data_IF_885427482925
#
_entry.id   IF_885427482925
#
_cell.length_a   1.000
_cell.length_b   1.000
_cell.length_c   1.000
_cell.angle_alpha   90.00
_cell.angle_beta   90.00
_cell.angle_gamma   90.00
#
_symmetry.space_group_name_H-M   'P 1'
#
loop_
_entity.id
_entity.type
_entity.pdbx_description
1 polymer ?
#
# COMPACT_ATOMS: atom_id res chain seq x y z
N UNK A 1 -6.99 7.54 18.80
CA UNK A 1 -7.29 7.10 17.97
C UNK A 1 -6.70 7.24 16.54
N UNK A 2 -5.68 8.00 16.07
CA UNK A 2 -5.12 7.47 15.05
C UNK A 2 -3.73 6.70 15.29
N UNK A 3 -3.56 6.20 16.03
CA UNK A 3 -3.06 4.63 16.77
C UNK A 3 -3.69 3.18 15.88
N UNK A 4 -5.31 3.49 16.84
CA UNK A 4 -6.17 2.58 16.42
C UNK A 4 -6.67 2.48 14.78
N UNK A 5 -6.13 3.59 14.10
CA UNK A 5 -6.79 3.48 12.85
C UNK A 5 -5.90 3.41 11.84
N UNK A 6 -4.43 3.57 12.51
CA UNK A 6 -3.19 2.38 11.60
C UNK A 6 -3.38 1.47 11.66
N UNK A 7 -3.58 0.79 13.05
CA UNK A 7 -3.56 -0.97 13.05
C UNK A 7 -4.62 -1.26 12.30
N UNK A 8 -5.74 -0.78 12.11
CA UNK A 8 -7.12 -1.31 11.55
C UNK A 8 -6.10 -1.28 10.40
N UNK A 9 -5.44 -0.60 9.59
CA UNK A 9 -5.04 -0.07 8.27
C UNK A 9 -4.30 -1.20 8.41
N UNK A 10 -3.16 -1.58 9.82
CA UNK A 10 -2.21 -2.64 9.09
C UNK A 10 -2.96 -4.18 8.90
N UNK A 11 -4.28 -3.97 9.49
CA UNK A 11 -4.62 -5.61 9.43
C UNK A 11 -5.62 -5.95 7.89
N UNK A 12 -6.25 -4.51 8.00
CA UNK A 12 -6.65 -4.47 6.49
C UNK A 12 -5.83 -4.94 5.25
N UNK A 13 -5.21 -3.81 5.22
CA UNK A 13 -3.22 -4.13 3.95
C UNK A 13 -3.03 -5.71 4.12
N UNK A 14 -2.44 -6.17 5.49
CA UNK A 14 -2.28 -7.02 5.39
C UNK A 14 -2.95 -8.80 5.00
N UNK A 15 -4.17 -8.59 5.06
CA UNK A 15 -5.45 -9.11 4.50
C UNK A 15 -5.39 -9.43 2.94
N UNK A 16 -5.41 -7.78 2.78
CA UNK A 16 -5.24 -7.59 1.45
C UNK A 16 -3.96 -8.27 0.55
N UNK A 17 -2.99 -8.05 0.98
CA UNK A 17 -1.48 -8.26 0.43
C UNK A 17 -1.74 -9.93 0.42
N UNK A 18 -2.08 -10.47 1.56
CA UNK A 18 -1.89 -12.18 1.38
C UNK A 18 -3.41 -12.42 0.30
N UNK A 19 -4.64 -12.02 0.11
CA UNK A 19 -5.64 -12.29 -0.58
C UNK A 19 -4.71 -12.13 -1.83
N UNK A 20 -4.65 -10.89 -2.02
CA UNK A 20 -3.60 -10.66 -3.39
C UNK A 20 -2.54 -10.90 -3.87
N UNK A 21 -1.79 -11.88 -3.22
CA UNK A 21 -0.80 -13.19 -3.11
C UNK A 21 -1.25 -14.62 -3.29
N UNK A 22 -2.11 -14.26 -2.79
CA UNK A 22 -2.98 -15.95 -2.94
C UNK A 22 -3.77 -16.08 -4.74
N UNK A 23 -4.67 -14.56 -4.74
CA UNK A 23 -5.28 -14.85 -6.35
C UNK A 23 -4.33 -14.65 -7.13
N UNK A 24 -2.90 -13.74 -7.00
CA UNK A 24 -1.89 -13.54 -8.51
C UNK A 24 -1.72 -14.93 -8.33
N UNK A 25 -1.67 -16.10 -7.67
CA UNK A 25 -0.89 -17.79 -8.27
C UNK A 25 -1.88 -17.97 -8.78
N UNK A 26 -3.20 -17.61 -9.23
CA UNK A 26 -4.27 -18.40 -10.13
C UNK A 26 -4.57 -17.22 -11.20
N UNK A 27 -4.24 -16.29 -11.21
CA UNK A 27 -5.33 -15.25 -12.08
C UNK A 27 -3.82 -14.45 -12.84
N UNK A 28 -2.84 -14.50 -11.83
CA UNK A 28 -2.11 -13.36 -12.84
C UNK A 28 -1.90 -11.82 -12.10
N UNK A 29 -0.79 -11.91 -11.64
CA UNK A 29 -0.64 -10.38 -10.43
C UNK A 29 -1.41 -8.93 -11.16
N UNK A 30 -1.26 -8.98 -12.61
CA UNK A 30 -2.21 -7.89 -13.13
C UNK A 30 -3.26 -8.06 -13.76
N UNK A 31 -4.00 -8.97 -13.93
CA UNK A 31 -5.77 -8.89 -13.67
C UNK A 31 -6.15 -8.80 -12.06
N UNK A 32 -5.36 -9.29 -11.03
CA UNK A 32 -5.58 -9.12 -9.38
C UNK A 32 -5.39 -7.55 -9.38
N UNK A 33 -4.80 -7.09 -9.78
CA UNK A 33 -4.39 -5.77 -9.45
C UNK A 33 -5.03 -4.51 -10.06
N UNK A 34 -5.48 -5.35 -11.30
CA UNK A 34 -6.40 -4.18 -12.16
C UNK A 34 -8.43 -4.63 -11.45
N UNK A 35 -8.28 -5.89 -11.50
CA UNK A 35 -9.22 -5.96 -10.77
C UNK A 35 -9.84 -5.21 -9.26
N UNK A 36 -9.09 -5.66 -8.49
CA UNK A 36 -8.97 -5.00 -7.25
C UNK A 36 -8.51 -3.20 -7.07
N UNK A 37 -8.19 -2.88 -7.98
CA UNK A 37 -8.07 -1.12 -8.08
C UNK A 37 -9.34 -0.89 -8.65
N UNK A 38 -9.39 -1.53 -9.47
CA UNK A 38 -10.95 -1.01 -10.31
C UNK A 38 -12.33 -1.14 -8.95
N UNK A 39 -12.26 -1.88 -8.19
CA UNK A 39 -13.31 -2.19 -7.22
C UNK A 39 -13.09 -0.84 -6.35
N UNK A 40 -12.18 -1.28 -6.10
CA UNK A 40 -11.56 0.08 -5.02
C UNK A 40 -11.67 1.77 -5.26
N UNK A 41 -11.89 1.64 -6.63
CA UNK A 41 -11.86 2.93 -7.42
C UNK A 41 -13.44 3.30 -6.93
N UNK A 42 -14.03 2.25 -7.94
CA UNK A 42 -15.49 2.22 -7.87
C UNK A 42 -16.13 2.68 -6.11
N UNK A 43 -15.93 2.05 -5.42
CA UNK A 43 -16.26 1.60 -3.89
C UNK A 43 -15.65 3.50 -3.21
N UNK A 44 -14.99 3.81 -3.48
CA UNK A 44 -14.71 5.06 -3.01
C UNK A 44 -15.21 6.19 -3.63
N UNK A 45 -15.25 6.51 -5.10
CA UNK A 45 -16.09 7.39 -5.62
C UNK A 45 -17.48 7.46 -5.14
N UNK A 46 -18.03 6.31 -5.17
CA UNK A 46 -19.29 5.73 -4.32
C UNK A 46 -19.35 6.68 -3.15
N UNK A 47 -18.57 6.37 -2.29
CA UNK A 47 -18.27 6.85 -0.96
C UNK A 47 -18.60 8.27 -0.81
N UNK A 48 -17.03 8.73 -1.57
CA UNK A 48 -17.40 9.95 -1.96
C UNK A 48 -18.38 11.10 -2.30
N UNK A 49 -19.03 9.97 -3.24
CA UNK A 49 -20.40 10.73 -3.43
C UNK A 49 -21.72 10.77 -2.86
N UNK A 50 -21.75 9.69 -1.69
CA UNK A 50 -22.99 9.49 -0.83
C UNK A 50 -22.42 10.65 0.47
N UNK A 51 -20.95 10.32 0.89
CA UNK A 51 -20.80 11.55 2.00
C UNK A 51 -20.71 12.71 1.43
N UNK A 52 -20.79 12.96 0.71
CA UNK A 52 -20.74 14.25 0.56
C UNK A 52 -19.54 15.24 0.74
N UNK A 53 -19.57 16.20 0.85
CA UNK A 53 -18.18 17.33 1.52
C UNK A 53 -17.58 18.20 1.25
N UNK A 54 -16.50 19.01 1.05
CA UNK A 54 -15.54 19.91 0.76
C UNK A 54 -15.23 19.46 -0.73
N UNK A 55 -15.01 20.41 -1.50
CA UNK A 55 -14.93 20.25 -3.10
C UNK A 55 -13.36 19.59 -3.69
N UNK A 56 -12.92 19.44 -4.64
CA UNK A 56 -11.74 18.76 -5.10
C UNK A 56 -10.58 20.20 -4.77
N UNK A 57 -9.71 20.04 -4.44
CA UNK A 57 -8.26 21.09 -4.90
C UNK A 57 -7.43 20.23 -5.43
N UNK A 58 -6.80 21.40 -6.03
CA UNK A 58 -5.61 20.63 -6.84
C UNK A 58 -4.51 19.86 -5.92
N UNK A 59 -3.97 20.39 -4.81
CA UNK A 59 -3.31 18.89 -3.87
C UNK A 59 -3.40 18.35 -3.86
N UNK A 60 -4.98 18.34 -3.10
CA UNK A 60 -5.64 16.89 -2.92
C UNK A 60 -5.88 15.76 -4.15
N UNK A 61 -5.68 16.24 -5.37
CA UNK A 61 -6.22 15.34 -6.61
C UNK A 61 -4.32 15.49 -6.69
N UNK A 62 -3.54 16.29 -6.81
CA UNK A 62 -2.29 15.73 -7.27
C UNK A 62 -1.40 14.99 -6.42
N UNK A 63 -1.38 15.03 -5.13
CA UNK A 63 -0.83 14.22 -4.74
C UNK A 63 -1.24 12.83 -4.28
N UNK A 64 -3.26 12.36 -4.09
CA UNK A 64 -3.76 11.64 -4.22
C UNK A 64 -3.33 10.88 -5.76
N UNK A 65 -3.22 11.46 -7.07
CA UNK A 65 -3.11 10.74 -7.87
C UNK A 65 -1.60 10.04 -7.79
N UNK A 66 -0.62 11.38 -7.60
CA UNK A 66 1.02 10.67 -7.42
C UNK A 66 1.12 9.71 -6.78
N UNK A 67 0.33 9.54 -5.51
CA UNK A 67 -0.26 8.10 -4.30
C UNK A 67 0.12 6.87 -4.67
N UNK A 68 -1.47 7.06 -5.68
CA UNK A 68 -1.79 6.01 -6.18
C UNK A 68 -0.94 5.40 -7.92
N UNK A 69 -0.22 6.21 -8.18
CA UNK A 69 0.26 5.81 -8.93
C UNK A 69 1.46 4.70 -8.98
N UNK A 70 2.13 5.25 -7.27
CA UNK A 70 3.10 4.45 -7.08
C UNK A 70 2.89 3.85 -6.47
N UNK A 71 1.56 3.83 -5.68
CA UNK A 71 0.69 2.49 -4.70
C UNK A 71 0.01 1.50 -5.46
N UNK A 72 -0.35 2.00 -6.88
CA UNK A 72 -0.70 1.02 -7.66
C UNK A 72 0.56 -0.18 -8.60
N UNK A 73 1.74 0.77 -8.98
CA UNK A 73 2.60 0.09 -9.19
C UNK A 73 3.60 -0.55 -7.93
N UNK A 74 3.25 -0.39 -6.83
CA UNK A 74 3.87 -1.46 -5.97
C UNK A 74 3.07 -2.21 -5.52
N UNK A 75 1.65 -2.32 -5.32
CA UNK A 75 0.91 -3.51 -5.42
C UNK A 75 1.12 -4.33 -6.61
N UNK A 76 1.09 -4.07 -7.70
CA UNK A 76 1.52 -4.51 -8.47
C UNK A 76 2.94 -5.53 -8.84
N UNK A 77 4.14 -5.08 -8.09
CA UNK A 77 5.38 -5.49 -7.89
C UNK A 77 5.05 -6.73 -6.72
N UNK A 78 4.58 -6.35 -5.55
CA UNK A 78 4.48 -6.87 -4.44
C UNK A 78 3.67 -8.20 -4.82
N UNK A 79 2.27 -8.19 -5.78
CA UNK A 79 1.79 -9.05 -5.95
C UNK A 79 2.01 -10.62 -6.91
N UNK A 80 3.16 -9.48 -7.81
CA UNK A 80 3.98 -10.44 -8.91
C UNK A 80 5.42 -11.53 -7.68
N UNK A 81 5.93 -10.36 -6.85
CA UNK A 81 6.67 -11.90 -6.07
C UNK A 81 6.27 -12.32 -5.13
N UNK A 82 5.08 -12.14 -4.27
CA UNK A 82 3.98 -12.95 -3.88
C UNK A 82 3.75 -14.45 -4.62
N UNK A 83 3.26 -14.15 -5.75
CA UNK A 83 2.65 -15.19 -7.05
C UNK A 83 3.87 -15.73 -7.27
N UNK A 84 5.03 -15.34 -7.26
CA UNK A 84 5.95 -16.39 -7.12
C UNK A 84 7.02 -17.30 -6.57
N UNK A 85 5.95 -17.15 -5.05
CA UNK A 85 6.15 -17.88 -4.31
C UNK A 85 7.52 -17.23 -3.01
N UNK A 86 7.37 -16.00 -3.18
CA UNK A 86 8.62 -15.28 -2.70
C UNK A 86 8.17 -14.07 -1.25
N UNK A 87 6.81 -14.87 -0.89
CA UNK A 87 6.24 -14.14 0.61
C UNK A 87 7.03 -13.59 1.76
N UNK A 88 8.04 -14.50 1.87
CA UNK A 88 9.02 -14.89 3.21
C UNK A 88 9.92 -13.39 3.39
N UNK A 89 10.08 -13.10 1.61
CA UNK A 89 10.85 -12.11 1.49
C UNK A 89 10.35 -10.69 1.10
N UNK A 90 9.27 -10.77 -0.15
CA UNK A 90 8.97 -9.69 -0.96
C UNK A 90 8.05 -9.00 0.51
N UNK A 91 6.99 -9.82 1.08
CA UNK A 91 6.07 -8.95 2.31
C UNK A 91 7.17 -7.97 3.20
N UNK A 92 8.05 -9.04 4.08
CA UNK A 92 8.18 -8.04 5.67
C UNK A 92 9.61 -6.91 4.49
N UNK A 93 9.91 -7.19 3.28
CA UNK A 93 10.78 -6.00 3.01
C UNK A 93 10.18 -4.65 2.21
N UNK A 94 8.69 -5.16 2.11
CA UNK A 94 8.09 -4.21 1.75
C UNK A 94 7.40 -3.18 2.67
N UNK A 95 7.13 -3.98 3.65
CA UNK A 95 7.09 -3.41 5.10
C UNK A 95 8.26 -2.41 5.45
N UNK A 96 9.17 -3.00 5.55
CA UNK A 96 10.82 -2.08 6.08
C UNK A 96 10.78 -0.90 4.95
N UNK A 97 10.27 -1.13 3.31
CA UNK A 97 10.42 0.50 2.85
C UNK A 97 8.93 1.00 3.53
N UNK A 98 7.94 0.78 3.59
CA UNK A 98 6.97 1.34 3.56
C UNK A 98 6.98 2.25 4.96
N UNK A 99 7.82 1.52 6.03
CA UNK A 99 7.86 2.19 7.09
C UNK A 99 9.21 3.40 6.95
N UNK A 100 10.29 2.65 6.60
CA UNK A 100 11.48 3.59 6.72
C UNK A 100 11.52 4.58 5.90
N UNK A 101 10.76 4.35 4.29
CA UNK A 101 10.48 5.86 3.69
C UNK A 101 9.62 7.13 3.98
N UNK A 102 8.80 7.39 4.49
CA UNK A 102 7.65 7.79 5.29
C UNK A 102 8.19 8.55 6.53
N UNK A 103 9.27 7.40 7.32
CA UNK A 103 10.10 8.27 8.53
C UNK A 103 11.12 8.80 8.02
N UNK A 104 11.98 8.77 7.15
CA UNK A 104 12.93 9.63 7.00
C UNK A 104 12.53 10.77 6.20
N UNK A 105 10.86 10.72 5.69
CA UNK A 105 10.85 12.02 4.83
C UNK A 105 9.96 12.76 5.77
N UNK A 106 9.26 12.12 6.77
CA UNK A 106 8.72 12.86 8.23
C UNK A 106 9.90 13.71 8.81
N UNK A 107 10.96 13.25 9.19
CA UNK A 107 12.13 13.74 9.74
C UNK A 107 12.63 15.13 9.26
N UNK A 108 12.92 14.45 7.79
CA UNK A 108 13.13 15.74 6.68
C UNK A 108 11.93 17.09 6.52
N UNK A 109 11.04 16.52 6.74
CA UNK A 109 9.83 17.37 6.96
C UNK A 109 9.93 18.45 8.38
N UNK A 110 10.51 18.13 9.12
CA UNK A 110 10.81 18.71 10.32
C UNK A 110 9.40 18.12 11.52
N UNK A 111 9.05 17.11 11.60
CA UNK A 111 8.76 16.17 12.69
C UNK A 111 9.65 15.68 13.33
N UNK A 112 9.50 16.32 15.05
CA UNK A 112 10.20 15.59 15.58
C UNK A 112 9.07 14.86 16.85
N UNK A 113 9.57 13.40 16.34
CA UNK A 113 8.57 12.63 17.32
C UNK A 113 8.97 12.23 18.69
N UNK A 114 8.47 11.75 19.48
CA UNK A 114 9.07 11.74 21.27
C UNK A 114 9.83 10.90 21.09
N UNK A 115 10.71 10.93 22.52
CA UNK A 115 11.71 10.00 22.46
C UNK A 115 10.84 8.40 22.38
N UNK A 116 9.79 8.41 22.81
CA UNK A 116 8.93 7.10 23.13
C UNK A 116 8.53 6.66 21.56
N UNK A 117 8.25 7.49 20.77
CA UNK A 117 8.35 7.08 19.46
C UNK A 117 9.11 6.71 18.34
N UNK A 118 10.44 7.69 19.08
CA UNK A 118 11.61 6.71 18.13
C UNK A 118 12.06 5.63 18.63
N UNK A 119 11.59 5.20 20.11
CA UNK A 119 11.95 4.21 20.58
C UNK A 119 11.21 2.46 20.04
N UNK A 120 9.97 3.39 19.97
CA UNK A 120 9.23 2.41 19.26
C UNK A 120 9.55 1.92 18.27
N UNK A 121 10.11 2.75 17.15
CA UNK A 121 10.23 3.20 15.31
C UNK A 121 11.59 2.06 15.52
N UNK A 122 12.61 2.50 16.30
CA UNK A 122 14.10 1.65 16.28
C UNK A 122 13.59 0.20 16.85
N UNK A 123 12.48 -0.32 17.59
CA UNK A 123 12.12 -1.94 17.70
C UNK A 123 11.31 -2.11 17.01
N UNK A 124 10.42 -1.46 16.35
CA UNK A 124 9.51 -2.49 15.11
C UNK A 124 10.48 -2.64 13.46
N UNK A 125 11.04 -1.75 13.26
CA UNK A 125 12.06 -1.72 12.39
C UNK A 125 13.38 -2.81 12.04
N UNK A 126 14.05 -3.53 13.40
CA UNK A 126 14.44 -4.59 13.61
C UNK A 126 13.71 -6.09 13.65
N UNK A 127 12.17 -5.72 14.20
CA UNK A 127 11.70 -6.71 14.31
C UNK A 127 10.92 -7.10 12.89
N UNK A 128 10.21 -5.86 12.08
CA UNK A 128 10.19 -6.24 10.81
C UNK A 128 11.21 -7.24 10.17
N UNK A 129 12.38 -6.96 10.15
CA UNK A 129 14.04 -7.62 9.20
C UNK A 129 14.19 -8.96 10.29
N UNK A 130 13.59 -9.41 11.33
CA UNK A 130 14.02 -10.45 11.60
C UNK A 130 12.85 -11.36 11.90
N UNK A 131 11.77 -10.70 11.33
CA UNK A 131 10.55 -11.28 10.46
C UNK A 131 10.84 -11.72 9.10
N UNK A 132 11.52 -11.02 8.16
CA UNK A 132 12.00 -11.16 6.82
C UNK A 132 12.87 -12.04 7.02
N UNK A 133 13.94 -12.05 7.66
CA UNK A 133 15.11 -12.98 8.00
C UNK A 133 14.82 -14.31 8.28
N UNK A 134 13.70 -14.49 9.22
CA UNK A 134 13.43 -16.08 9.74
C UNK A 134 12.55 -16.75 8.38
N UNK A 135 12.18 -16.39 7.30
CA UNK A 135 11.72 -17.04 6.39
C UNK A 135 13.15 -16.84 5.46
N UNK A 136 14.16 -16.14 5.83
CA UNK A 136 15.09 -16.48 4.45
C UNK A 136 16.44 -17.68 4.67
N UNK A 137 16.08 -18.15 6.12
CA UNK A 137 17.27 -19.08 6.85
C UNK A 137 17.38 -20.48 5.42
N UNK A 138 16.73 -21.06 4.71
CA UNK A 138 16.92 -22.21 3.82
C UNK A 138 17.24 -21.66 2.45
N UNK A 139 17.82 -20.46 2.32
CA UNK A 139 18.90 -20.10 1.36
C UNK A 139 20.38 -20.50 1.23
N UNK A 140 21.08 -20.79 0.01
CA UNK A 140 22.23 -20.52 0.04
C UNK A 140 23.01 -19.46 0.75
N UNK A 141 23.99 -19.36 1.29
CA UNK A 141 24.59 -18.08 1.72
C UNK A 141 25.50 -17.77 -0.05
N UNK A 142 25.52 -16.57 0.07
CA UNK A 142 26.10 -15.76 -0.75
C UNK A 142 24.89 -14.96 -1.95
N UNK A 143 23.78 -15.94 -2.69
CA UNK A 143 23.18 -15.29 -3.34
C UNK A 143 22.14 -14.44 -2.73
N UNK A 144 21.78 -13.03 -3.78
CA UNK A 144 20.57 -12.42 -3.58
C UNK A 144 19.03 -12.94 -3.23
N UNK A 145 18.64 -13.04 -1.97
CA UNK A 145 17.40 -13.80 -2.06
C UNK A 145 16.97 -13.20 -3.37
N UNK A 146 15.98 -14.34 -3.75
CA UNK A 146 15.06 -14.52 -4.94
C UNK A 146 13.42 -13.59 -4.56
N UNK A 147 13.30 -12.11 -4.89
CA UNK A 147 11.92 -11.22 -4.75
C UNK A 147 12.66 -10.33 -3.93
N UNK A 148 14.61 -9.74 -3.61
CA UNK A 148 14.73 -8.50 -2.79
C UNK A 148 14.65 -7.26 -3.73
N UNK A 149 14.96 -6.98 -4.96
CA UNK A 149 14.29 -6.06 -5.89
C UNK A 149 12.51 -5.83 -5.64
N UNK A 150 12.29 -7.28 -5.74
CA UNK A 150 10.85 -6.99 -5.89
C UNK A 150 9.87 -6.31 -4.62
N UNK A 151 10.78 -6.77 -3.42
CA UNK A 151 10.02 -6.38 -1.90
C UNK A 151 10.79 -4.57 -1.98
N UNK A 152 11.96 -4.45 -2.41
CA UNK A 152 12.60 -3.06 -2.14
C UNK A 152 11.44 -2.12 -3.24
N UNK A 153 11.21 -2.59 -4.21
CA UNK A 153 11.16 -1.34 -5.11
C UNK A 153 9.12 -1.42 -4.97
N UNK A 154 8.19 -2.45 -3.95
CA UNK A 154 6.82 -2.26 -4.21
C UNK A 154 7.24 -1.45 -2.22
N UNK A 155 8.24 -1.69 -1.46
CA UNK A 155 8.67 -0.91 -0.44
C UNK A 155 8.51 0.36 -0.62
N UNK A 156 9.60 0.53 -1.17
CA UNK A 156 9.86 2.66 -1.77
C UNK A 156 8.74 2.99 -2.00
N UNK A 157 7.68 2.06 -3.15
CA UNK A 157 6.50 2.88 -4.00
C UNK A 157 4.97 2.76 -2.87
N UNK A 158 5.29 2.40 -2.06
CA UNK A 158 4.39 2.30 -0.88
C UNK A 158 4.73 3.08 0.26
N UNK A 159 6.06 3.48 0.47
CA UNK A 159 6.82 4.78 1.15
C UNK A 159 6.46 6.20 0.98
N UNK A 160 6.23 6.09 -0.98
CA UNK A 160 5.61 7.65 -1.71
C UNK A 160 3.98 7.32 -1.56
N UNK A 161 3.61 6.25 -1.88
CA UNK A 161 2.02 6.36 -1.38
C UNK A 161 1.84 7.21 -0.06
N UNK A 162 2.07 6.54 1.05
CA UNK A 162 2.23 6.91 2.33
C UNK A 162 2.11 8.06 2.60
N UNK A 163 3.44 8.94 1.96
CA UNK A 163 4.02 10.27 2.06
C UNK A 163 2.46 11.42 1.20
N UNK A 164 2.53 11.04 0.07
CA UNK A 164 1.80 11.66 -0.50
C UNK A 164 0.01 12.01 -0.57
N UNK A 165 -0.41 10.74 0.51
CA UNK A 165 -1.50 10.96 1.21
C UNK A 165 -1.62 11.66 2.05
N UNK A 166 -0.25 11.69 3.23
CA UNK A 166 0.02 12.94 4.32
C UNK A 166 -0.10 14.00 3.90
N UNK A 167 0.19 14.18 2.73
CA UNK A 167 0.55 15.57 2.05
C UNK A 167 -0.33 16.11 1.01
N UNK A 168 -1.62 15.40 0.94
CA UNK A 168 -2.31 15.82 0.59
C UNK A 168 -3.77 16.76 1.25
N UNK A 169 -3.15 16.86 2.69
CA UNK A 169 -3.95 17.67 3.25
C UNK A 169 -5.19 17.60 4.35
N UNK A 170 -5.38 17.96 5.08
CA UNK A 170 -6.25 17.60 6.24
C UNK A 170 -7.99 18.10 5.61
N UNK A 171 -8.18 18.96 5.29
CA UNK A 171 -9.13 19.45 4.95
C UNK A 171 -9.94 18.94 3.16
N UNK A 172 -9.38 18.03 2.36
CA UNK A 172 -9.84 17.55 1.70
C UNK A 172 -10.98 16.49 1.47
N UNK A 173 -11.63 16.43 2.51
CA UNK A 173 -12.40 15.21 2.84
C UNK A 173 -11.76 14.23 1.97
N UNK A 174 -12.72 13.25 1.29
CA UNK A 174 -12.17 11.94 0.75
C UNK A 174 -11.49 11.95 -0.67
N UNK A 175 -11.35 13.17 -1.11
CA UNK A 175 -10.89 13.29 -2.53
C UNK A 175 -9.50 13.36 -2.73
N UNK A 176 -8.38 13.08 -1.97
CA UNK A 176 -7.06 12.15 -1.75
C UNK A 176 -7.42 10.90 -1.47
N UNK A 177 -7.83 10.29 -1.49
CA UNK A 177 -8.36 8.74 -1.79
C UNK A 177 -8.59 8.59 -3.10
N UNK A 178 -9.51 9.08 -3.07
CA UNK A 178 -10.71 8.83 -4.89
C UNK A 178 -9.54 9.12 -5.65
N UNK A 179 -8.78 9.82 -5.52
CA UNK A 179 -7.55 10.23 -6.64
C UNK A 179 -6.56 9.33 -6.61
N UNK A 180 -6.08 9.08 -5.23
CA UNK A 180 -5.42 7.81 -5.17
C UNK A 180 -5.96 6.19 -5.77
N UNK A 181 -6.76 6.09 -5.52
CA UNK A 181 -7.29 4.83 -6.10
C UNK A 181 -7.55 5.02 -7.62
N UNK A 182 -7.64 6.33 -8.09
CA UNK A 182 -8.41 6.20 -9.38
C UNK A 182 -6.96 6.11 -10.02
N UNK A 183 -5.14 7.22 -9.84
CA UNK A 183 -4.12 6.77 -10.18
C UNK A 183 -3.52 5.18 -10.01
N UNK A 184 -4.39 4.34 -9.20
CA UNK A 184 -3.46 2.94 -9.08
C UNK A 184 -4.06 2.26 -10.44
N UNK A 185 -5.42 2.52 -10.08
CA UNK A 185 -6.01 2.16 -11.41
C UNK A 185 -5.32 2.24 -12.82
N UNK A 186 -5.31 3.73 -12.84
CA UNK A 186 -4.84 4.35 -14.30
C UNK A 186 -3.33 3.25 -14.78
N UNK A 187 -2.08 3.50 -13.58
CA UNK A 187 -0.90 2.66 -13.55
C UNK A 187 -1.34 1.32 -13.95
N UNK A 188 -2.08 0.38 -13.63
CA UNK A 188 -2.48 -0.80 -13.59
C UNK A 188 -2.70 -1.08 -14.71
N UNK A 189 -3.72 -0.59 -15.36
CA UNK A 189 -4.57 -0.49 -16.92
C UNK A 189 -2.87 0.05 -17.85
N UNK A 190 -2.23 1.62 -17.54
CA UNK A 190 -1.82 1.37 -18.24
C UNK A 190 0.13 0.17 -19.11
N UNK A 191 -0.08 -0.46 -18.01
CA UNK A 191 0.92 -1.36 -17.60
C UNK A 191 -0.28 -2.87 -18.64
N UNK A 192 -1.03 -2.69 -18.18
CA UNK A 192 -2.18 -3.85 -18.95
C UNK A 192 -1.86 -3.63 -20.77
N UNK A 193 -2.33 -2.52 -20.80
CA UNK A 193 -2.10 -2.33 -22.45
C UNK A 193 -0.61 -2.34 -23.16
N UNK A 194 -0.06 -1.44 -22.15
CA UNK A 194 1.54 -1.61 -22.62
C UNK A 194 1.91 -3.13 -22.97
N UNK A 195 1.32 -4.21 -22.32
CA UNK A 195 1.79 -6.06 -22.38
C UNK A 195 1.11 -6.88 -23.22
N UNK A 196 0.08 -5.71 -23.12
CA UNK A 196 -1.09 -6.60 -23.91
C UNK A 196 -1.64 -8.06 -23.49
N UNK A 197 -1.71 -7.73 -22.16
CA UNK A 197 -1.43 -8.99 -21.30
C UNK A 197 -3.36 -9.12 -21.03
N UNK A 198 -4.23 -9.96 -21.77
CA UNK A 198 -5.67 -10.11 -21.42
C UNK A 198 -6.15 -9.97 -20.14
N UNK A 199 -7.30 -8.98 -20.10
CA UNK A 199 -8.02 -8.44 -18.26
C UNK A 199 -8.99 -9.55 -18.28
N UNK A 200 -9.31 -10.38 -18.79
CA UNK A 200 -10.96 -11.26 -18.82
C UNK A 200 -10.23 -12.48 -17.97
N UNK A 201 -11.28 -12.02 -16.53
CA UNK A 201 -11.52 -13.46 -15.44
C UNK A 201 -12.91 -13.68 -15.71
N UNK A 202 -12.60 -14.48 -15.45
CA UNK A 202 -14.33 -15.64 -15.11
C UNK A 202 -14.79 -15.11 -14.13
N UNK A 203 -16.32 -14.76 -13.91
CA UNK A 203 -16.40 -14.01 -12.77
C UNK A 203 -16.69 -14.48 -11.66
N UNK A 204 -17.14 -16.33 -11.91
CA UNK A 204 -16.49 -17.04 -10.63
C UNK A 204 -15.33 -16.74 -9.50
N UNK A 205 -14.11 -16.42 -10.17
CA UNK A 205 -12.77 -16.12 -10.01
C UNK A 205 -12.68 -14.60 -9.38
N UNK A 206 -13.69 -13.39 -9.74
CA UNK A 206 -13.22 -12.11 -9.46
C UNK A 206 -13.63 -11.81 -7.54
N UNK A 207 -14.94 -12.56 -7.61
CA UNK A 207 -15.00 -12.37 -5.52
C UNK A 207 -13.74 -11.79 -5.34
N UNK A 208 -12.21 -12.59 -5.18
CA UNK A 208 -11.38 -12.84 -4.53
C UNK A 208 -11.05 -10.97 -4.43
N UNK A 209 -10.69 -10.75 -5.87
CA UNK A 209 -9.91 -9.62 -5.93
C UNK A 209 -10.54 -8.68 -5.67
N UNK A 210 -11.52 -8.92 -6.13
CA UNK A 210 -13.10 -7.42 -6.00
C UNK A 210 -12.56 -7.31 -4.18
N UNK A 211 -12.51 -8.05 -3.42
CA UNK A 211 -12.58 -8.17 -1.97
C UNK A 211 -11.53 -7.41 -1.87
N UNK A 212 -9.76 -8.25 -2.34
CA UNK A 212 -9.18 -7.56 -1.80
C UNK A 212 -9.10 -6.07 -1.62
N UNK A 213 -9.57 -5.40 -3.46
CA UNK A 213 -9.99 -4.12 -3.90
C UNK A 213 -10.47 -3.43 -2.69
N UNK A 214 -11.46 -3.72 -2.01
CA UNK A 214 -12.60 -3.68 -0.90
C UNK A 214 -11.75 -2.87 0.44
N UNK A 215 -11.03 -4.61 0.51
CA UNK A 215 -10.06 -4.22 1.71
C UNK A 215 -8.95 -3.53 1.82
N UNK A 216 -8.07 -3.05 0.51
CA UNK A 216 -6.81 -2.03 0.39
C UNK A 216 -7.43 -0.76 0.32
N UNK A 217 -9.04 -0.57 -0.52
CA UNK A 217 -9.63 0.65 -0.19
C UNK A 217 -10.07 0.94 1.51
N UNK A 218 -10.36 0.22 2.28
CA UNK A 218 -11.12 0.69 3.92
C UNK A 218 -9.71 0.66 5.02
N UNK A 219 -8.59 -0.06 4.10
CA UNK A 219 -7.11 0.23 4.33
C UNK A 219 -6.65 1.44 4.40
N UNK A 220 -6.53 2.30 2.98
CA UNK A 220 -6.32 3.51 2.79
C UNK A 220 -6.97 4.26 3.30
N UNK A 221 -8.08 4.29 3.23
CA UNK A 221 -8.93 5.12 4.26
C UNK A 221 -8.69 5.35 5.77
N UNK A 222 -8.29 4.45 6.38
CA UNK A 222 -7.89 4.21 7.59
C UNK A 222 -6.97 4.52 7.90
N UNK A 223 -5.59 4.97 6.98
CA UNK A 223 -4.48 4.89 6.92
C UNK A 223 -4.67 6.62 6.92
N UNK A 224 -4.75 7.11 5.62
CA UNK A 224 -5.72 8.19 5.65
C UNK A 224 -6.01 9.79 6.91
N UNK A 225 -7.44 8.79 7.61
CA UNK A 225 -7.71 9.30 8.94
C UNK A 225 -6.51 9.50 9.74
N UNK A 226 -6.12 8.19 9.73
CA UNK A 226 -4.85 8.24 10.85
C UNK A 226 -3.60 9.06 10.86
N UNK A 227 -3.42 9.50 9.63
CA UNK A 227 -2.49 10.59 9.75
C UNK A 227 -3.06 12.34 10.02
N UNK A 228 -4.27 12.25 9.83
CA UNK A 228 -5.02 13.87 10.65
C UNK A 228 -4.71 13.61 12.42
N UNK A 229 -4.73 12.55 13.15
CA UNK A 229 -4.43 12.49 14.33
C UNK A 229 -2.76 11.84 14.89
N UNK A 230 -2.26 11.64 14.28
CA UNK A 230 -1.07 11.15 14.23
C UNK A 230 0.31 11.52 13.18
N UNK A 231 1.37 11.90 13.59
CA UNK A 231 2.96 12.06 12.80
C UNK A 231 2.58 11.24 11.65
N UNK A 232 3.09 11.44 10.77
CA UNK A 232 3.73 10.62 9.34
C UNK A 232 4.26 8.92 9.75
N UNK A 233 5.65 9.97 10.36
CA UNK A 233 6.43 8.41 10.91
C UNK A 233 5.92 7.32 11.68
N UNK A 234 5.03 7.92 12.47
CA UNK A 234 4.20 7.16 13.44
C UNK A 234 3.05 6.25 12.92
N UNK A 235 2.01 6.35 11.74
CA UNK A 235 1.57 6.26 11.16
C UNK A 235 1.64 5.26 10.21
N UNK A 236 2.89 5.64 9.35
CA UNK A 236 3.42 4.60 8.21
C UNK A 236 4.43 3.17 9.34
N UNK A 237 4.56 3.45 10.64
CA UNK A 237 5.66 2.22 11.07
C UNK A 237 4.64 1.35 11.53
N UNK A 238 3.13 2.58 12.01
CA UNK A 238 2.28 1.33 12.46
C UNK A 238 1.11 0.78 11.21
N UNK A 239 1.39 1.12 10.23
CA UNK A 239 0.73 0.36 9.25
C UNK A 239 1.53 -0.49 8.45
N UNK A 240 2.49 -0.70 8.94
CA UNK A 240 3.49 -1.51 8.39
C UNK A 240 3.77 -2.61 9.14
N UNK A 241 3.25 -3.25 10.24
CA UNK A 241 3.20 -4.17 11.31
C UNK A 241 2.14 -5.09 10.60
#
# INVERSE_FOLDING_TARGET
MGILLALAAALLYGGSDFGGGLASRRLGSLRVSVVGSAAATVLTWATLILAGGPGPSLRAVAWGLASGLAGGAGTLVLYRGLARGQMSVVGPLSAVGAAVVPVAAGVALGERPSLLSVAGVLVALPAIVLVAASGSVRGKLGAAPKGLLDGLAAGLAFGILFIGLAQAGRNAGLWPVASEQTGALLITLAIAVKTHEPLRIPLRAAGLPVLVGASGMAATLAYFYATHFSMLAIAAVLVSL
#
